data_IF_055182676296
#
_entry.id   IF_055182676296
#
_cell.length_a   1.000
_cell.length_b   1.000
_cell.length_c   1.000
_cell.angle_alpha   90.00
_cell.angle_beta   90.00
_cell.angle_gamma   90.00
#
_symmetry.space_group_name_H-M   'P 1'
#
loop_
_entity.id
_entity.type
_entity.pdbx_description
1 polymer ?
#
# COMPACT_ATOMS: atom_id res chain seq x y z
N UNK A 1 -0.62 50.61 34.46
CA UNK A 1 0.52 49.79 33.46
C UNK A 1 -0.57 48.45 34.00
N UNK A 2 -1.04 47.31 33.46
CA UNK A 2 -1.09 45.84 34.52
C UNK A 2 -0.40 45.08 33.87
N UNK A 3 0.91 45.05 34.89
CA UNK A 3 2.13 44.02 34.58
C UNK A 3 1.37 42.58 33.97
N UNK A 4 0.30 42.22 34.69
CA UNK A 4 -0.62 40.71 34.59
C UNK A 4 -0.68 40.66 32.60
N UNK A 5 -1.49 41.63 32.52
CA UNK A 5 -2.29 41.47 31.43
C UNK A 5 -0.72 41.72 30.51
N UNK A 6 0.19 42.10 30.70
CA UNK A 6 1.52 41.98 29.30
C UNK A 6 2.01 40.82 29.63
N UNK A 7 2.31 39.96 30.77
CA UNK A 7 2.63 38.59 30.57
C UNK A 7 1.74 37.53 30.18
N UNK A 8 0.29 38.12 30.20
CA UNK A 8 -0.37 37.22 29.75
C UNK A 8 -0.75 36.90 27.89
N UNK A 9 -0.10 38.57 27.29
CA UNK A 9 0.15 38.77 26.07
C UNK A 9 1.12 37.88 25.46
N UNK A 10 2.28 38.30 26.27
CA UNK A 10 3.16 37.32 25.93
C UNK A 10 3.53 36.07 25.42
N UNK A 11 2.64 35.45 26.92
CA UNK A 11 2.71 34.01 26.63
C UNK A 11 1.70 33.45 25.46
N UNK A 12 0.70 33.97 25.02
CA UNK A 12 0.09 33.71 24.32
C UNK A 12 0.71 33.86 22.97
N UNK A 13 1.87 35.05 22.55
CA UNK A 13 2.38 35.04 21.38
C UNK A 13 3.48 34.25 21.21
N UNK A 14 4.14 33.62 22.38
CA UNK A 14 5.04 32.64 22.43
C UNK A 14 4.14 31.25 22.07
N UNK A 15 3.15 31.16 22.36
CA UNK A 15 2.99 29.72 22.55
C UNK A 15 2.13 29.91 20.84
N UNK A 16 1.78 30.82 20.26
CA UNK A 16 1.08 30.88 19.12
C UNK A 16 2.46 30.53 18.22
N UNK A 17 3.96 31.50 18.14
CA UNK A 17 4.82 31.07 17.43
C UNK A 17 5.29 29.46 17.82
N UNK A 18 5.17 29.24 18.91
CA UNK A 18 5.74 27.85 19.15
C UNK A 18 5.05 26.42 18.03
N UNK A 19 3.39 26.93 18.18
CA UNK A 19 2.46 26.08 17.33
C UNK A 19 2.83 26.26 15.84
N UNK A 20 3.40 27.36 15.90
CA UNK A 20 3.47 28.24 14.18
C UNK A 20 4.76 26.85 13.80
N UNK A 21 5.39 26.90 14.37
CA UNK A 21 7.01 26.54 14.23
C UNK A 21 6.50 25.12 14.06
N UNK A 22 5.84 24.39 14.47
CA UNK A 22 6.01 23.03 14.86
C UNK A 22 4.73 21.95 13.96
N UNK A 23 3.72 23.32 13.09
CA UNK A 23 3.46 23.23 12.35
C UNK A 23 4.48 22.92 10.48
N UNK A 24 4.45 24.30 10.63
CA UNK A 24 5.54 24.44 9.68
C UNK A 24 6.71 22.85 9.45
N UNK A 25 6.63 22.99 10.64
CA UNK A 25 8.18 21.21 10.50
C UNK A 25 7.15 20.04 10.93
N UNK A 26 5.95 19.74 10.94
CA UNK A 26 4.87 18.76 10.12
C UNK A 26 5.01 18.51 9.34
N UNK A 27 4.38 19.82 8.59
CA UNK A 27 4.23 20.47 6.85
C UNK A 27 5.36 19.80 6.00
N UNK A 28 6.71 20.31 6.70
CA UNK A 28 8.17 19.51 6.01
C UNK A 28 8.15 18.20 5.82
N UNK A 29 7.85 17.62 7.12
CA UNK A 29 8.00 16.43 6.81
C UNK A 29 6.76 15.71 6.23
N UNK A 30 5.94 16.10 6.24
CA UNK A 30 4.83 15.92 5.49
C UNK A 30 5.31 15.95 3.93
N UNK A 31 6.17 17.08 3.18
CA UNK A 31 6.32 17.37 1.80
C UNK A 31 7.49 16.12 1.72
N UNK A 32 8.73 16.05 2.56
CA UNK A 32 9.83 14.83 2.56
C UNK A 32 9.10 13.36 2.56
N UNK A 33 8.09 12.90 3.31
CA UNK A 33 7.96 11.89 3.12
C UNK A 33 5.98 11.61 2.08
N UNK A 34 6.41 12.78 1.39
CA UNK A 34 5.17 12.54 0.72
C UNK A 34 5.29 11.30 -0.88
N UNK A 35 4.04 11.07 -0.98
CA UNK A 35 4.01 9.92 -2.36
C UNK A 35 4.88 9.79 -3.26
N UNK A 36 5.46 10.95 -3.60
CA UNK A 36 6.32 10.96 -4.63
C UNK A 36 7.91 10.66 -4.08
N UNK A 37 8.51 10.55 -2.82
CA UNK A 37 9.37 10.18 -2.21
C UNK A 37 8.97 8.35 -1.80
N UNK A 38 8.15 8.42 -1.50
CA UNK A 38 7.70 6.59 -1.56
C UNK A 38 8.07 5.85 -2.65
N UNK A 39 7.76 6.27 -3.89
CA UNK A 39 7.39 6.12 -5.35
C UNK A 39 8.42 6.26 -5.52
N UNK A 40 9.17 7.01 -5.66
CA UNK A 40 10.93 7.07 -5.81
C UNK A 40 11.77 5.96 -5.24
N UNK A 41 11.44 5.61 -4.08
CA UNK A 41 12.28 4.72 -3.00
C UNK A 41 11.85 3.42 -3.73
N UNK A 42 10.35 2.99 -3.86
CA UNK A 42 9.81 1.39 -4.22
C UNK A 42 10.80 1.59 -5.94
N UNK A 43 10.50 2.55 -6.85
CA UNK A 43 11.50 2.28 -8.17
C UNK A 43 12.56 2.04 -7.88
N UNK A 44 13.72 2.33 -7.16
CA UNK A 44 15.03 2.00 -6.46
C UNK A 44 14.88 0.88 -6.40
N UNK A 45 14.10 0.60 -5.51
CA UNK A 45 14.12 -1.57 -4.93
C UNK A 45 13.72 -1.87 -6.50
N UNK A 46 12.58 -1.68 -7.05
CA UNK A 46 12.24 -2.78 -8.32
C UNK A 46 13.22 -2.55 -9.04
N UNK A 47 14.25 -1.79 -9.65
CA UNK A 47 15.55 -1.32 -10.23
C UNK A 47 16.36 -2.22 -9.72
N UNK A 48 16.60 -2.55 -7.85
CA UNK A 48 18.24 -3.54 -7.26
C UNK A 48 16.85 -4.87 -7.82
N UNK A 49 15.83 -5.02 -7.91
CA UNK A 49 15.54 -6.65 -8.15
C UNK A 49 15.95 -6.77 -9.45
N UNK A 50 15.52 -6.14 -10.54
CA UNK A 50 16.13 -6.69 -11.69
C UNK A 50 17.55 -6.96 -12.06
N UNK A 51 18.61 -6.07 -11.70
CA UNK A 51 19.81 -6.45 -11.23
C UNK A 51 20.31 -7.81 -10.72
N UNK A 52 19.60 -7.40 -9.55
CA UNK A 52 19.65 -9.38 -8.89
C UNK A 52 19.25 -10.30 -9.93
N UNK A 53 18.12 -10.12 -10.52
CA UNK A 53 17.80 -10.94 -11.37
C UNK A 53 18.74 -11.28 -12.74
N UNK A 54 19.14 -10.50 -13.45
CA UNK A 54 20.34 -10.55 -14.13
C UNK A 54 21.75 -11.26 -13.54
N UNK A 55 22.08 -10.86 -12.15
CA UNK A 55 23.36 -11.26 -11.96
C UNK A 55 22.87 -13.09 -11.90
N UNK A 56 21.93 -13.44 -10.77
CA UNK A 56 21.42 -14.46 -10.52
C UNK A 56 20.89 -15.50 -11.69
N UNK A 57 20.56 -14.75 -12.92
CA UNK A 57 19.76 -15.51 -14.32
C UNK A 57 18.26 -15.94 -14.01
N UNK A 58 17.72 -14.79 -13.15
CA UNK A 58 16.55 -15.03 -12.78
C UNK A 58 15.98 -14.02 -13.65
N UNK A 59 14.76 -14.97 -14.67
CA UNK A 59 13.73 -14.14 -15.30
C UNK A 59 12.68 -13.65 -14.90
N UNK A 60 12.33 -12.54 -14.43
CA UNK A 60 11.15 -11.87 -14.35
C UNK A 60 9.88 -11.54 -15.22
N UNK A 61 8.62 -12.15 -15.09
CA UNK A 61 7.42 -11.72 -16.43
C UNK A 61 6.58 -10.26 -15.27
N UNK A 62 7.15 -9.16 -15.84
CA UNK A 62 6.05 -7.86 -15.51
C UNK A 62 4.93 -7.90 -15.82
N UNK A 63 4.28 -8.57 -16.49
CA UNK A 63 2.87 -8.93 -16.75
C UNK A 63 2.28 -9.93 -15.75
N UNK A 64 2.54 -10.53 -14.82
CA UNK A 64 2.40 -11.58 -13.94
C UNK A 64 2.79 -10.53 -12.51
N UNK A 65 3.17 -9.35 -12.37
CA UNK A 65 4.02 -8.72 -11.12
C UNK A 65 2.07 -7.99 -10.55
N UNK A 66 1.87 -8.32 -9.54
CA UNK A 66 0.75 -7.71 -8.96
C UNK A 66 1.30 -6.50 -7.85
N UNK A 67 0.90 -5.73 -7.87
CA UNK A 67 0.86 -4.09 -6.85
C UNK A 67 0.30 -3.87 -6.07
N UNK A 68 0.12 -3.55 -4.52
CA UNK A 68 -1.41 -2.99 -3.96
C UNK A 68 -0.84 -2.58 -2.98
N UNK A 69 -1.50 -1.25 -3.22
CA UNK A 69 -1.09 0.03 -2.30
C UNK A 69 -2.03 -0.23 -0.40
N UNK A 70 -1.61 -0.66 0.01
CA UNK A 70 -1.63 -0.70 1.98
C UNK A 70 -1.73 0.96 2.90
N UNK A 71 -2.77 1.49 2.90
CA UNK A 71 -2.47 2.36 3.47
C UNK A 71 -3.32 2.97 3.76
N UNK A 72 -3.61 3.87 5.21
CA UNK A 72 -4.75 4.42 5.68
C UNK A 72 -5.33 6.06 4.84
N UNK A 73 -4.25 6.20 4.33
CA UNK A 73 -4.36 7.89 3.36
C UNK A 73 -5.36 7.56 2.39
N UNK A 74 -6.37 8.63 2.34
CA UNK A 74 -7.23 8.77 1.39
C UNK A 74 -6.21 9.33 -0.30
N UNK A 75 -6.59 8.86 -1.20
CA UNK A 75 -5.35 9.29 -2.02
C UNK A 75 -4.24 8.39 -2.50
N UNK A 76 -3.60 7.45 -1.72
CA UNK A 76 -2.74 7.07 -1.78
C UNK A 76 -2.48 6.38 -3.03
N UNK A 77 -3.47 5.33 -3.13
CA UNK A 77 -3.29 4.55 -4.60
C UNK A 77 -3.71 4.98 -6.03
N UNK A 78 -4.34 6.71 -5.78
CA UNK A 78 -3.88 7.68 -6.96
C UNK A 78 -2.54 8.18 -6.87
N UNK A 79 -1.94 8.41 -6.21
CA UNK A 79 0.05 9.23 -5.86
C UNK A 79 0.81 7.89 -6.06
N UNK A 80 0.30 6.99 -6.09
CA UNK A 80 1.25 5.92 -6.56
C UNK A 80 0.74 4.89 -8.15
N UNK A 81 -0.72 5.17 -8.41
CA UNK A 81 -1.30 4.69 -9.51
C UNK A 81 0.07 4.74 -10.78
N UNK A 82 0.10 3.89 -11.54
CA UNK A 82 1.20 4.21 -13.29
C UNK A 82 2.36 4.68 -12.69
N UNK A 83 2.44 5.08 -11.75
CA UNK A 83 4.41 5.57 -11.01
C UNK A 83 5.41 4.14 -10.91
N UNK A 84 4.53 3.09 -10.72
CA UNK A 84 5.53 2.32 -10.28
C UNK A 84 6.17 1.18 -11.49
N UNK A 85 7.20 1.23 -12.08
CA UNK A 85 8.04 0.84 -13.01
C UNK A 85 8.26 -0.77 -13.21
N UNK A 86 8.50 -1.88 -13.45
CA UNK A 86 9.83 -2.89 -13.73
C UNK A 86 9.74 -3.31 -15.19
N UNK A 87 11.08 -3.73 -15.32
CA UNK A 87 11.32 -4.26 -16.44
C UNK A 87 11.10 -3.05 -17.96
N UNK A 88 10.45 -1.35 -17.51
CA UNK A 88 10.36 -0.76 -18.32
C UNK A 88 8.83 -0.80 -18.61
N UNK A 89 8.38 -1.29 -18.02
CA UNK A 89 6.44 -1.52 -17.93
C UNK A 89 5.98 -1.06 -16.62
N UNK A 90 4.85 -0.47 -16.92
CA UNK A 90 4.21 0.24 -15.32
C UNK A 90 3.29 -1.30 -14.80
N UNK A 91 3.79 -0.91 -13.16
CA UNK A 91 2.30 -2.37 -12.60
C UNK A 91 0.91 -1.32 -12.62
N UNK A 92 0.50 -2.55 -12.70
CA UNK A 92 -0.83 -2.51 -12.12
C UNK A 92 -1.09 -2.48 -10.68
N UNK A 93 -1.99 -1.20 -10.40
CA UNK A 93 -2.41 -1.44 -9.15
C UNK A 93 -3.42 -2.17 -8.99
N UNK A 94 -3.48 -3.35 -7.95
CA UNK A 94 -5.03 -4.17 -7.84
C UNK A 94 -5.34 -3.80 -6.19
N UNK A 95 -6.96 -4.19 -5.95
CA UNK A 95 -7.49 -3.63 -4.83
C UNK A 95 -7.26 -4.90 -3.68
N UNK A 96 -7.14 -6.41 -4.56
CA UNK A 96 -6.82 -7.27 -4.02
C UNK A 96 -4.83 -7.92 -4.70
N UNK A 97 -4.71 -9.05 -4.03
CA UNK A 97 -3.77 -9.36 -4.04
C UNK A 97 -3.86 -11.27 -4.00
N UNK A 98 -3.12 -12.04 -4.93
CA UNK A 98 -3.40 -13.71 -5.00
C UNK A 98 -1.80 -13.86 -4.17
N UNK A 99 -2.08 -14.25 -3.09
CA UNK A 99 -0.70 -14.96 -2.27
C UNK A 99 -0.84 -16.18 -2.17
N UNK A 100 -0.11 -17.33 -2.13
CA UNK A 100 0.10 -18.57 -1.46
C UNK A 100 -1.45 -18.84 -1.46
N UNK A 101 -2.57 -19.32 -3.01
CA UNK A 101 -3.75 -19.29 -2.59
C UNK A 101 -5.33 -18.51 -2.17
N UNK A 102 -4.27 -17.88 -0.97
CA UNK A 102 -5.18 -16.66 -0.35
C UNK A 102 -5.43 -15.86 -1.11
N UNK A 103 -6.40 -14.82 -1.17
CA UNK A 103 -6.72 -13.55 -1.70
C UNK A 103 -6.76 -12.52 -0.79
N UNK A 104 -6.23 -11.45 -0.70
CA UNK A 104 -6.29 -10.35 0.59
C UNK A 104 -6.63 -8.92 -0.29
N UNK A 105 -7.02 -8.47 0.60
CA UNK A 105 -7.77 -6.79 -0.15
C UNK A 105 -6.79 -5.92 0.62
N UNK A 106 -6.82 -4.63 -0.14
CA UNK A 106 -6.10 -3.22 0.56
C UNK A 106 -6.42 -3.26 1.93
N UNK A 107 -7.98 -3.69 2.83
CA UNK A 107 -7.51 -3.00 4.14
C UNK A 107 -7.26 -4.38 5.01
N UNK A 108 -6.50 -5.93 3.91
CA UNK A 108 -5.95 -6.99 4.59
C UNK A 108 -6.76 -7.54 5.12
N UNK A 109 -7.92 -7.57 4.47
CA UNK A 109 -8.84 -8.55 4.86
C UNK A 109 -8.97 -9.85 4.04
N UNK A 110 -9.45 -11.03 4.07
CA UNK A 110 -9.27 -12.06 3.31
C UNK A 110 -10.91 -12.62 3.75
N UNK A 111 -12.11 -11.69 3.80
CA UNK A 111 -13.62 -12.67 3.93
C UNK A 111 -14.22 -13.21 2.47
N UNK A 112 -13.27 -11.65 1.43
CA UNK A 112 -13.95 -12.32 -0.11
C UNK A 112 -12.99 -13.84 -0.21
N UNK A 113 -12.10 -14.31 0.53
CA UNK A 113 -11.57 -15.21 0.02
C UNK A 113 -12.70 -16.48 0.84
N UNK A 114 -12.49 -15.94 2.32
CA UNK A 114 -13.50 -17.06 3.23
C UNK A 114 -14.90 -17.44 2.29
N UNK A 115 -15.51 -16.41 1.90
CA UNK A 115 -16.62 -16.86 1.19
C UNK A 115 -16.45 -17.48 -0.20
N UNK A 116 -15.60 -17.33 -0.77
CA UNK A 116 -15.32 -17.92 -2.24
C UNK A 116 -15.00 -19.72 -1.85
N UNK A 117 -14.56 -20.08 -0.97
CA UNK A 117 -13.93 -21.17 -0.62
C UNK A 117 -15.04 -21.87 0.29
N UNK A 118 -16.06 -21.15 0.89
CA UNK A 118 -17.40 -21.75 1.41
C UNK A 118 -17.94 -22.10 0.57
N UNK A 119 -18.66 -21.49 -1.01
CA UNK A 119 -19.04 -21.81 -1.79
C UNK A 119 -18.55 -22.80 -2.76
N UNK A 120 -17.51 -22.47 -2.75
CA UNK A 120 -16.92 -23.70 -3.54
C UNK A 120 -16.85 -25.16 -2.83
N UNK A 121 -16.86 -25.23 -1.30
CA UNK A 121 -17.13 -26.31 -0.39
C UNK A 121 -18.31 -26.75 -0.94
N UNK A 122 -19.46 -25.72 -0.91
CA UNK A 122 -20.42 -25.87 -0.95
C UNK A 122 -21.42 -26.21 -1.99
N UNK A 123 -21.25 -26.14 -3.34
CA UNK A 123 -21.05 -26.47 -4.56
C UNK A 123 -20.57 -28.09 -4.84
N UNK A 124 -19.49 -28.50 -4.04
CA UNK A 124 -18.72 -29.69 -4.42
C UNK A 124 -19.32 -30.95 -3.45
N UNK A 125 -20.33 -30.21 -2.46
CA UNK A 125 -20.53 -31.09 -0.99
C UNK A 125 -22.05 -31.82 -2.18
N UNK A 126 -22.86 -30.60 -2.61
CA UNK A 126 -24.36 -30.89 -3.13
C UNK A 126 -24.00 -32.27 -4.83
N UNK A 127 -23.09 -31.96 -5.29
CA UNK A 127 -22.55 -33.08 -6.45
C UNK A 127 -21.50 -34.03 -6.16
N UNK A 128 -22.22 -34.77 -5.58
CA UNK A 128 -21.59 -36.26 -5.15
C UNK A 128 -20.58 -37.16 -6.71
N UNK A 129 -19.62 -36.94 -6.79
CA UNK A 129 -19.33 -37.61 -8.14
C UNK A 129 -19.58 -38.83 -8.22
N UNK A 130 -20.51 -39.06 -9.09
CA UNK A 130 -20.50 -40.39 -9.89
C UNK A 130 -19.46 -41.43 -9.54
N UNK A 131 -19.54 -42.02 -8.50
CA UNK A 131 -18.74 -43.13 -8.63
C UNK A 131 -18.38 -44.47 -9.60
N UNK A 132 -17.50 -43.82 -10.46
CA UNK A 132 -17.92 -45.07 -12.05
C UNK A 132 -16.78 -46.38 -10.99
N UNK A 133 -18.00 -46.90 -11.03
CA UNK A 133 -17.88 -48.41 -11.42
C UNK A 133 -17.52 -48.90 -12.73
N UNK A 134 -17.44 -49.32 -13.36
CA UNK A 134 -16.79 -51.14 -13.21
C UNK A 134 -16.23 -51.37 -14.30
N UNK A 135 -15.53 -52.45 -14.75
CA UNK A 135 -15.27 -53.55 -13.34
C UNK A 135 -13.52 -54.09 -13.88
#
# INVERSE_FOLDING_TARGET
MNKALHKAACKRVVAVCRWAKQRKQEDLKRKLCGPGSAVRQLNKQLWLLEQWGETWQVSFAPEKMQAMVISRLPGASRAVSEQLCFGGKALSLQDHIKVLGMTVDHCLRFYGHVGAVTQEASLKSLCPAESGGNP
#
